data_IF_799546969634
#
_entry.id   IF_799546969634
#
_cell.length_a   1.000
_cell.length_b   1.000
_cell.length_c   1.000
_cell.angle_alpha   90.00
_cell.angle_beta   90.00
_cell.angle_gamma   90.00
#
_symmetry.space_group_name_H-M   'P 1'
#
loop_
_entity.id
_entity.type
_entity.pdbx_description
1 polymer ?
#
# COMPACT_ATOMS: atom_id res chain seq x y z
N UNK A 1 33.34 35.88 15.66
CA UNK A 1 33.38 36.87 16.80
C UNK A 1 34.63 37.08 17.40
N UNK A 2 35.12 38.73 17.46
CA UNK A 2 35.95 39.06 18.15
C UNK A 2 35.65 39.23 19.14
N UNK A 3 36.78 39.52 20.47
CA UNK A 3 36.41 39.66 21.74
C UNK A 3 35.45 40.84 22.33
N UNK A 4 35.93 42.16 21.59
CA UNK A 4 34.62 43.47 21.75
C UNK A 4 33.01 42.71 21.54
N UNK A 5 33.24 41.94 20.08
CA UNK A 5 31.88 41.48 20.20
C UNK A 5 30.95 40.62 20.91
N UNK A 6 31.76 40.31 21.48
CA UNK A 6 31.27 39.13 23.18
C UNK A 6 30.84 40.05 24.00
N UNK A 7 31.89 41.16 24.59
CA UNK A 7 31.65 41.87 25.46
C UNK A 7 30.84 42.41 25.49
N UNK A 8 30.26 43.23 24.18
CA UNK A 8 29.03 44.37 23.92
C UNK A 8 27.92 43.08 24.15
N UNK A 9 27.94 42.08 23.81
CA UNK A 9 26.46 41.43 23.68
C UNK A 9 26.18 41.00 25.35
N UNK A 10 27.25 40.91 26.13
CA UNK A 10 26.93 39.95 27.65
C UNK A 10 27.07 41.38 28.46
N UNK A 11 27.15 42.84 28.12
CA UNK A 11 26.72 44.17 28.50
C UNK A 11 25.74 44.32 28.22
N UNK A 12 25.30 44.02 27.09
CA UNK A 12 23.81 44.51 26.59
C UNK A 12 22.83 43.72 27.54
N UNK A 13 23.19 42.45 27.51
CA UNK A 13 22.17 41.38 28.70
C UNK A 13 22.04 41.31 29.49
N UNK A 14 23.30 42.50 30.37
CA UNK A 14 23.08 42.29 31.76
C UNK A 14 22.14 43.67 32.27
N UNK A 15 22.37 44.51 30.98
CA UNK A 15 21.34 46.10 31.17
C UNK A 15 19.87 45.93 30.89
N UNK A 16 19.80 44.72 30.04
CA UNK A 16 18.44 43.95 29.97
C UNK A 16 17.64 43.40 31.36
N UNK A 17 18.53 42.97 32.26
CA UNK A 17 18.34 41.84 33.34
C UNK A 17 18.19 42.66 34.28
N UNK A 18 18.81 43.92 34.19
CA UNK A 18 18.84 45.14 35.26
C UNK A 18 17.62 45.78 35.27
N UNK A 19 17.23 46.14 33.69
CA UNK A 19 16.01 47.09 33.34
C UNK A 19 14.93 45.69 33.76
N UNK A 20 14.88 44.52 33.53
CA UNK A 20 13.93 43.52 33.65
C UNK A 20 13.76 43.59 35.48
N UNK A 21 14.54 43.70 36.03
CA UNK A 21 14.53 43.50 37.64
C UNK A 21 14.03 44.53 38.46
N UNK A 22 14.48 45.98 37.64
CA UNK A 22 13.60 47.17 38.03
C UNK A 22 12.27 47.59 37.41
N UNK A 23 11.97 46.81 36.37
CA UNK A 23 10.39 46.86 35.87
C UNK A 23 9.57 46.06 37.24
N UNK A 24 10.21 44.92 37.33
CA UNK A 24 10.01 43.61 38.46
C UNK A 24 9.60 44.46 39.77
N UNK A 25 10.33 44.89 39.88
CA UNK A 25 10.59 45.88 41.52
C UNK A 25 9.54 46.83 41.51
N UNK A 26 9.31 47.86 40.60
CA UNK A 26 7.99 48.40 40.59
C UNK A 26 7.00 47.88 40.42
N UNK A 27 6.78 46.70 39.85
CA UNK A 27 5.81 45.78 39.78
C UNK A 27 4.91 45.60 40.77
N UNK A 28 5.97 44.70 41.75
CA UNK A 28 6.23 43.96 43.11
C UNK A 28 5.56 45.38 43.97
N UNK A 29 6.52 46.56 44.05
CA UNK A 29 6.00 48.18 44.67
C UNK A 29 4.68 48.23 44.54
N UNK A 30 4.08 47.94 43.60
CA UNK A 30 2.56 48.73 43.41
C UNK A 30 1.43 47.58 43.58
N UNK A 31 1.86 46.26 43.62
CA UNK A 31 1.00 45.14 43.64
C UNK A 31 1.25 45.34 45.80
N UNK A 32 2.12 45.80 46.21
CA UNK A 32 2.30 45.71 47.97
C UNK A 32 1.54 47.37 48.26
N UNK A 33 1.62 48.05 47.08
CA UNK A 33 0.71 49.37 47.39
C UNK A 33 -0.73 48.87 47.17
N UNK A 34 -1.21 48.69 46.42
CA UNK A 34 -2.69 47.71 46.76
C UNK A 34 -2.64 47.17 47.78
N UNK A 35 -1.60 46.09 48.00
CA UNK A 35 -2.70 45.17 49.34
C UNK A 35 -2.50 45.95 50.39
N UNK A 36 -1.60 47.32 50.71
CA UNK A 36 -1.70 47.85 51.45
C UNK A 36 -3.45 48.63 51.78
N UNK A 37 -3.44 49.30 50.44
CA UNK A 37 -4.98 50.30 50.71
C UNK A 37 -5.67 49.31 50.67
N UNK A 38 -5.59 48.47 50.11
CA UNK A 38 -7.02 47.17 50.70
C UNK A 38 -7.31 46.50 51.68
N UNK A 39 -6.22 46.22 52.95
CA UNK A 39 -5.97 46.24 53.85
C UNK A 39 -6.46 47.30 55.02
N UNK A 40 -5.83 48.78 54.84
CA UNK A 40 -6.81 50.07 55.11
C UNK A 40 -8.28 50.28 54.96
N UNK A 41 -8.29 49.76 53.68
CA UNK A 41 -10.20 49.73 53.40
C UNK A 41 -10.73 48.74 54.25
N UNK A 42 -10.48 47.72 54.08
CA UNK A 42 -10.78 46.80 55.50
C UNK A 42 -10.87 47.25 56.75
N UNK A 43 -9.68 47.66 56.90
CA UNK A 43 -9.92 48.21 58.84
C UNK A 43 -11.08 49.75 58.75
N UNK A 44 -11.04 50.48 57.52
CA UNK A 44 -11.70 51.48 57.88
C UNK A 44 -13.27 51.11 57.62
N UNK A 45 -13.21 49.94 57.17
CA UNK A 45 -14.70 49.36 56.85
C UNK A 45 -15.02 48.90 58.47
N UNK A 46 -14.58 48.18 58.78
CA UNK A 46 -14.36 47.61 60.18
C UNK A 46 -14.55 48.90 61.27
N UNK A 47 -13.63 50.02 61.25
CA UNK A 47 -13.94 50.97 62.16
C UNK A 47 -15.43 51.64 62.17
N UNK A 48 -15.60 51.93 60.98
CA UNK A 48 -16.77 52.87 61.03
C UNK A 48 -17.97 51.60 61.06
N UNK A 49 -17.84 50.17 61.14
CA UNK A 49 -19.23 49.37 61.25
C UNK A 49 -19.25 49.31 63.29
N UNK A 50 -17.83 49.22 63.57
CA UNK A 50 -17.88 49.50 65.24
C UNK A 50 -18.42 51.51 65.55
N UNK A 51 -18.18 52.17 64.65
CA UNK A 51 -18.69 53.53 65.03
C UNK A 51 -20.62 53.25 64.95
N UNK A 52 -20.55 52.77 64.24
CA UNK A 52 -22.02 52.77 63.80
C UNK A 52 -22.40 52.15 64.88
N UNK A 53 -22.07 50.92 65.35
CA UNK A 53 -22.72 50.34 66.66
C UNK A 53 -22.48 50.99 68.07
N UNK A 54 -21.45 51.87 68.09
CA UNK A 54 -21.55 52.60 69.19
C UNK A 54 -22.33 53.62 69.02
N UNK A 55 -22.59 54.18 68.13
CA UNK A 55 -23.44 55.29 68.22
C UNK A 55 -24.89 54.91 67.98
N UNK A 56 -25.50 53.59 68.12
CA UNK A 56 -26.44 52.98 67.72
C UNK A 56 -26.90 52.63 69.68
N UNK A 57 -25.72 52.23 70.29
CA UNK A 57 -25.56 51.70 71.80
C UNK A 57 -25.66 53.69 72.66
N UNK A 58 -25.27 54.32 72.32
CA UNK A 58 -25.54 55.72 72.48
C UNK A 58 -26.83 55.86 72.70
N UNK A 59 -27.42 56.26 71.60
CA UNK A 59 -28.63 56.26 71.31
C UNK A 59 -29.67 55.70 72.01
N UNK A 60 -29.16 54.47 71.94
CA UNK A 60 -30.61 53.59 72.60
C UNK A 60 -30.08 53.52 74.19
N UNK A 61 -29.12 53.53 75.00
CA UNK A 61 -29.06 54.23 76.13
C UNK A 61 -29.95 55.66 76.46
N UNK A 62 -29.51 56.74 75.46
CA UNK A 62 -30.50 58.18 75.85
C UNK A 62 -31.50 57.67 75.47
N UNK A 63 -32.21 57.45 74.81
CA UNK A 63 -33.81 57.13 74.47
C UNK A 63 -34.29 55.90 75.50
N UNK A 64 -33.44 55.12 75.96
CA UNK A 64 -33.82 53.89 76.87
C UNK A 64 -34.06 54.56 78.47
N UNK A 65 -33.40 55.52 78.65
CA UNK A 65 -33.15 56.11 79.92
C UNK A 65 -34.40 57.14 80.51
N UNK A 66 -35.34 57.47 79.18
CA UNK A 66 -36.46 58.47 79.84
C UNK A 66 -37.64 57.41 79.83
N UNK A 67 -37.62 56.58 80.23
CA UNK A 67 -38.88 55.43 80.32
C UNK A 67 -39.05 55.11 82.08
N UNK A 68 -38.20 55.36 82.68
CA UNK A 68 -37.85 54.85 83.78
C UNK A 68 -37.29 55.58 84.93
N UNK A 69 -38.23 56.13 85.73
CA UNK A 69 -38.82 55.79 86.99
C UNK A 69 -37.71 56.82 88.10
N UNK A 70 -37.32 58.14 88.01
CA UNK A 70 -36.54 58.59 89.55
C UNK A 70 -36.01 59.50 89.62
N UNK A 71 -36.81 61.13 89.55
CA UNK A 71 -36.58 62.38 89.90
C UNK A 71 -38.26 63.13 90.95
N UNK A 72 -37.60 62.23 92.04
CA UNK A 72 -38.44 62.34 93.28
C UNK A 72 -37.42 62.45 94.55
N UNK A 73 -37.54 63.45 94.64
CA UNK A 73 -36.22 64.34 96.21
C UNK A 73 -34.91 64.70 94.85
N UNK A 74 -35.21 66.19 94.94
CA UNK A 74 -34.89 67.26 96.41
C UNK A 74 -35.33 68.31 95.54
N UNK A 75 -36.98 69.05 96.62
CA UNK A 75 -37.28 70.69 96.86
C UNK A 75 -37.56 70.60 98.32
N UNK A 76 -37.04 71.56 98.92
CA UNK A 76 -37.71 72.89 99.76
C UNK A 76 -37.56 73.81 99.03
N UNK A 77 -38.93 73.71 98.92
CA UNK A 77 -39.78 75.13 99.80
C UNK A 77 -39.05 76.05 100.65
N UNK A 78 -39.44 77.85 99.61
CA UNK A 78 -40.00 78.43 100.86
C UNK A 78 -40.40 79.42 99.50
N UNK A 79 -41.54 79.84 99.26
CA UNK A 79 -42.58 81.07 99.46
C UNK A 79 -42.32 82.45 98.07
N UNK A 80 -42.98 82.52 97.48
CA UNK A 80 -44.42 83.61 97.78
C UNK A 80 -45.64 83.41 96.40
N UNK A 81 -46.77 82.98 97.38
CA UNK A 81 -47.73 83.15 95.76
C UNK A 81 -48.63 84.59 95.41
N UNK A 82 -48.74 84.21 93.88
CA UNK A 82 -50.26 85.04 93.59
C UNK A 82 -49.96 85.11 92.05
N UNK A 83 -51.22 84.87 90.98
CA UNK A 83 -51.81 84.96 91.55
C UNK A 83 -52.41 84.49 89.77
N UNK A 84 -53.65 83.72 89.70
CA UNK A 84 -54.60 83.56 88.35
C UNK A 84 -54.10 83.27 87.25
N UNK A 85 -55.10 82.10 86.20
CA UNK A 85 -56.50 81.96 86.45
C UNK A 85 -56.45 80.66 85.21
N UNK A 86 -57.21 79.73 85.40
CA UNK A 86 -57.59 79.24 84.48
C UNK A 86 -58.13 79.56 82.98
N UNK A 87 -57.40 78.93 81.80
CA UNK A 87 -57.96 78.61 80.57
C UNK A 87 -56.48 78.32 79.83
N UNK A 88 -57.07 76.97 79.48
CA UNK A 88 -55.79 76.42 78.38
C UNK A 88 -56.20 74.74 78.27
N UNK A 89 -57.32 74.54 77.90
CA UNK A 89 -57.30 73.51 77.23
C UNK A 89 -56.60 73.03 75.54
N UNK A 90 -56.84 73.92 75.20
CA UNK A 90 -56.49 73.82 73.65
C UNK A 90 -55.06 73.78 73.50
N UNK A 91 -54.22 74.80 74.26
CA UNK A 91 -52.58 74.71 74.16
C UNK A 91 -52.30 72.89 74.56
N UNK A 92 -53.08 72.39 75.41
CA UNK A 92 -52.38 71.15 75.62
C UNK A 92 -52.74 70.13 74.27
N UNK A 93 -53.00 70.37 73.25
CA UNK A 93 -53.72 69.89 71.92
C UNK A 93 -52.08 70.15 71.20
N UNK A 94 -51.79 71.58 70.79
CA UNK A 94 -51.35 72.81 69.90
C UNK A 94 -49.87 71.87 70.70
N UNK A 95 -49.58 71.91 71.77
CA UNK A 95 -48.17 71.35 72.57
C UNK A 95 -48.08 70.00 72.16
N UNK A 96 -49.08 68.94 72.04
CA UNK A 96 -48.61 67.72 71.79
C UNK A 96 -48.69 68.01 70.45
N UNK A 97 -49.09 67.99 69.24
CA UNK A 97 -48.87 68.04 67.88
C UNK A 97 -47.42 68.84 67.21
N UNK A 98 -46.86 70.55 68.05
CA UNK A 98 -46.03 70.56 68.23
C UNK A 98 -44.66 69.17 68.98
N UNK A 99 -45.02 68.88 69.50
CA UNK A 99 -44.73 67.62 70.24
C UNK A 99 -44.10 66.68 68.97
N UNK A 100 -45.22 66.43 68.33
CA UNK A 100 -45.29 65.23 66.84
C UNK A 100 -44.60 65.74 65.76
N UNK A 101 -44.52 66.79 65.38
CA UNK A 101 -43.58 67.26 64.04
C UNK A 101 -42.38 67.86 64.75
N UNK A 102 -42.13 68.03 65.63
CA UNK A 102 -40.75 67.74 66.69
C UNK A 102 -39.67 66.51 66.38
N UNK A 103 -40.66 65.34 67.08
CA UNK A 103 -40.43 64.02 66.87
C UNK A 103 -40.12 63.97 65.45
N UNK A 104 -41.05 64.21 64.50
CA UNK A 104 -40.88 63.72 63.10
C UNK A 104 -40.12 64.29 62.41
N UNK A 105 -39.52 65.65 62.77
CA UNK A 105 -38.39 66.38 62.23
C UNK A 105 -36.93 65.73 62.95
N UNK A 106 -36.69 65.32 63.99
CA UNK A 106 -35.83 64.50 64.39
C UNK A 106 -35.81 63.34 64.17
N UNK A 107 -37.10 62.90 63.64
CA UNK A 107 -36.33 61.47 63.00
C UNK A 107 -36.37 61.30 61.25
N UNK A 108 -36.93 62.77 61.02
CA UNK A 108 -36.43 62.67 59.14
C UNK A 108 -34.54 63.35 59.42
N UNK A 109 -34.30 63.94 60.62
CA UNK A 109 -33.02 64.21 60.97
C UNK A 109 -32.33 63.06 60.81
N UNK A 110 -32.44 62.28 61.88
CA UNK A 110 -31.79 61.16 61.87
C UNK A 110 -31.56 59.79 60.78
N UNK A 111 -32.73 60.05 59.81
CA UNK A 111 -32.54 59.47 58.64
C UNK A 111 -31.45 59.72 57.89
N UNK A 112 -31.75 61.30 57.58
CA UNK A 112 -30.71 62.18 57.19
C UNK A 112 -29.35 61.93 57.01
N UNK A 113 -28.59 61.91 58.29
CA UNK A 113 -27.71 61.55 59.00
C UNK A 113 -26.98 60.05 58.59
N UNK A 114 -27.96 59.05 58.96
CA UNK A 114 -27.52 57.68 58.63
C UNK A 114 -27.29 57.59 56.98
N UNK A 115 -28.30 57.77 56.17
CA UNK A 115 -28.21 58.12 54.99
C UNK A 115 -27.13 58.80 54.26
N UNK A 116 -26.66 59.99 54.88
CA UNK A 116 -25.08 61.09 55.00
C UNK A 116 -24.10 59.95 55.25
N UNK A 117 -23.71 59.02 56.29
CA UNK A 117 -22.50 58.51 56.66
C UNK A 117 -22.72 57.04 55.84
N UNK A 118 -23.76 56.73 55.04
CA UNK A 118 -23.71 55.35 53.72
C UNK A 118 -22.99 56.22 52.61
N UNK A 119 -23.66 57.30 51.95
CA UNK A 119 -22.93 57.72 51.24
C UNK A 119 -21.54 58.46 50.81
N UNK A 120 -21.21 58.93 52.37
CA UNK A 120 -19.77 58.97 52.80
C UNK A 120 -19.03 57.34 52.49
N UNK A 121 -19.59 56.10 53.22
CA UNK A 121 -19.03 54.99 53.12
C UNK A 121 -18.92 54.77 51.58
N UNK A 122 -19.94 54.59 50.90
CA UNK A 122 -20.33 54.58 49.17
C UNK A 122 -18.67 55.66 48.65
N UNK A 123 -19.06 56.08 48.69
CA UNK A 123 -17.93 57.53 48.18
C UNK A 123 -16.88 57.37 48.57
N UNK A 124 -16.57 56.53 49.53
CA UNK A 124 -14.88 55.78 49.77
C UNK A 124 -14.82 54.78 48.86
N UNK A 125 -15.52 53.84 49.03
CA UNK A 125 -15.66 52.55 48.62
C UNK A 125 -15.40 52.15 47.44
N UNK A 126 -16.49 53.23 46.75
CA UNK A 126 -15.75 53.52 44.87
C UNK A 126 -14.57 54.47 44.61
N UNK A 127 -14.04 55.43 45.44
CA UNK A 127 -12.70 55.65 45.50
C UNK A 127 -12.02 55.12 45.45
N UNK A 128 -11.95 53.47 46.46
CA UNK A 128 -10.50 52.79 46.31
C UNK A 128 -11.04 52.13 44.96
N UNK A 129 -12.30 51.61 44.49
CA UNK A 129 -12.10 51.23 43.17
C UNK A 129 -11.79 51.61 42.37
N UNK A 130 -11.75 52.85 41.92
CA UNK A 130 -11.09 53.55 41.50
C UNK A 130 -10.11 53.86 41.32
N UNK A 131 -9.53 54.16 42.22
CA UNK A 131 -7.81 53.68 42.37
C UNK A 131 -7.23 52.07 42.12
N UNK A 132 -7.61 51.07 42.22
CA UNK A 132 -7.62 49.96 41.60
C UNK A 132 -7.66 49.96 40.27
N UNK A 133 -8.69 49.93 39.85
CA UNK A 133 -8.59 50.39 38.32
C UNK A 133 -7.62 51.12 37.41
N UNK A 134 -7.28 52.15 38.11
CA UNK A 134 -6.39 52.94 37.67
C UNK A 134 -4.79 52.57 38.09
N UNK A 135 -4.73 51.61 38.91
CA UNK A 135 -3.59 50.57 38.81
C UNK A 135 -3.48 49.70 37.90
N UNK A 136 -4.77 48.86 38.08
CA UNK A 136 -4.96 48.21 36.58
C UNK A 136 -4.56 48.47 35.22
N UNK A 137 -4.97 49.51 35.14
CA UNK A 137 -4.93 50.35 33.71
C UNK A 137 -3.32 50.29 33.61
N UNK A 138 -2.63 51.51 34.63
CA UNK A 138 -1.26 51.15 34.17
C UNK A 138 -0.40 49.91 34.44
N UNK A 139 -0.58 48.77 34.64
CA UNK A 139 -0.20 47.33 34.76
C UNK A 139 -0.04 47.10 33.22
N UNK A 140 -1.57 46.87 32.70
CA UNK A 140 -2.14 46.36 31.82
C UNK A 140 -1.10 47.41 30.35
N UNK A 141 -0.96 48.78 30.55
CA UNK A 141 -0.43 49.57 29.78
C UNK A 141 1.20 49.24 29.87
N UNK A 142 1.51 48.42 30.85
CA UNK A 142 3.41 48.10 30.95
C UNK A 142 3.36 46.72 30.50
N UNK A 143 2.45 46.04 30.61
CA UNK A 143 2.56 44.61 30.11
C UNK A 143 2.64 44.58 28.45
N UNK A 144 1.49 45.38 28.34
CA UNK A 144 1.36 45.75 26.13
C UNK A 144 3.07 46.69 26.04
N UNK A 145 3.29 47.32 26.38
CA UNK A 145 4.82 48.07 25.68
C UNK A 145 5.74 46.88 26.17
N UNK A 146 5.87 46.19 26.95
CA UNK A 146 6.88 44.84 27.07
C UNK A 146 6.32 43.86 25.94
N UNK A 147 5.39 43.91 26.07
CA UNK A 147 5.41 42.49 24.80
C UNK A 147 5.68 43.24 23.35
N UNK A 148 4.92 44.40 23.51
CA UNK A 148 5.46 45.18 21.97
C UNK A 148 7.18 45.04 21.52
N UNK A 149 7.85 45.26 23.04
CA UNK A 149 9.30 45.72 22.79
C UNK A 149 9.85 43.63 22.83
N UNK A 150 9.40 42.77 23.01
CA UNK A 150 9.48 41.36 22.72
C UNK A 150 9.14 40.96 20.95
N UNK A 151 8.04 41.43 20.54
CA UNK A 151 7.66 41.19 19.62
C UNK A 151 8.75 41.48 18.53
N UNK A 152 9.09 42.87 18.84
CA UNK A 152 10.12 43.62 17.87
C UNK A 152 11.65 42.79 17.91
N UNK A 153 12.01 42.46 19.12
CA UNK A 153 12.86 41.60 19.50
C UNK A 153 12.83 40.18 18.57
N UNK A 154 12.05 39.78 18.29
CA UNK A 154 11.58 37.99 18.36
C UNK A 154 11.20 38.73 16.59
N UNK A 155 10.38 39.54 16.02
CA UNK A 155 10.95 40.01 14.67
C UNK A 155 12.10 40.19 13.80
N UNK A 156 13.28 40.92 14.78
CA UNK A 156 14.26 41.31 14.54
C UNK A 156 15.09 39.98 14.51
N UNK A 157 14.83 38.71 15.39
CA UNK A 157 15.71 37.63 15.52
C UNK A 157 15.27 36.69 14.45
N UNK A 158 14.13 36.77 13.79
CA UNK A 158 13.67 35.75 12.74
C UNK A 158 14.26 36.39 11.54
N UNK A 159 14.22 37.94 11.40
CA UNK A 159 14.69 38.32 10.20
C UNK A 159 16.50 38.01 9.97
N UNK A 160 17.12 37.91 11.45
CA UNK A 160 18.56 37.52 11.21
C UNK A 160 18.69 36.09 10.76
N UNK A 161 17.57 35.24 11.86
CA UNK A 161 17.62 33.38 11.06
C UNK A 161 17.55 33.76 9.43
N UNK A 162 16.32 34.31 8.93
CA UNK A 162 15.95 33.54 7.31
C UNK A 162 17.19 34.44 6.70
N UNK A 163 18.03 35.64 6.73
CA UNK A 163 19.63 35.97 6.31
C UNK A 163 20.42 34.84 6.33
N UNK A 164 20.57 34.07 7.56
CA UNK A 164 21.38 33.05 7.71
C UNK A 164 21.38 31.85 7.64
N UNK A 165 19.65 31.55 7.07
CA UNK A 165 19.27 30.46 6.51
C UNK A 165 19.84 30.62 4.71
N UNK A 166 19.32 31.83 4.15
CA UNK A 166 19.73 32.30 2.88
C UNK A 166 21.05 32.03 2.51
N UNK A 167 22.18 32.12 3.72
CA UNK A 167 23.81 32.14 3.37
C UNK A 167 23.98 30.80 3.21
N UNK A 168 23.63 29.88 3.88
CA UNK A 168 24.04 28.62 4.18
C UNK A 168 23.00 27.64 2.83
N UNK A 169 21.98 28.36 2.55
CA UNK A 169 21.46 27.86 1.37
C UNK A 169 22.54 28.16 -0.01
N UNK A 170 22.67 28.66 -0.05
CA UNK A 170 23.83 29.62 -1.13
C UNK A 170 25.39 28.60 -0.50
N UNK A 171 25.72 28.18 0.49
CA UNK A 171 26.79 27.59 0.46
C UNK A 171 26.66 26.24 0.53
N UNK A 172 25.23 25.28 0.86
CA UNK A 172 24.90 24.44 0.29
C UNK A 172 24.75 24.18 -1.16
N UNK A 173 24.04 25.32 -1.56
CA UNK A 173 24.24 24.80 -3.55
C UNK A 173 25.28 25.04 -4.11
N UNK A 174 26.96 25.45 -3.52
CA UNK A 174 27.69 25.85 -3.57
C UNK A 174 28.40 24.85 -3.88
N UNK A 175 28.77 23.75 -2.41
CA UNK A 175 28.92 22.83 -1.98
C UNK A 175 28.46 21.60 -2.87
N UNK A 176 27.41 21.72 -3.26
CA UNK A 176 26.36 20.62 -4.73
C UNK A 176 26.99 20.95 -6.06
N UNK A 177 27.16 22.14 -6.42
CA UNK A 177 28.03 22.43 -7.29
C UNK A 177 29.34 21.80 -7.64
N UNK A 178 30.04 22.26 -6.47
CA UNK A 178 31.82 22.03 -6.28
C UNK A 178 31.69 20.35 -7.01
N UNK A 179 30.32 19.63 -5.83
CA UNK A 179 30.85 18.18 -5.82
C UNK A 179 30.47 17.60 -7.54
N UNK A 180 29.67 18.14 -8.39
CA UNK A 180 29.02 18.09 -9.60
C UNK A 180 30.51 18.32 -10.25
N UNK A 181 31.16 19.56 -10.29
CA UNK A 181 32.04 20.25 -11.11
C UNK A 181 33.15 19.04 -11.29
N UNK A 182 33.61 18.77 -10.12
CA UNK A 182 34.64 17.20 -9.43
C UNK A 182 34.01 15.90 -10.23
N UNK A 183 32.55 15.72 -9.90
CA UNK A 183 32.42 14.38 -10.80
C UNK A 183 32.42 14.75 -12.24
N UNK A 184 32.06 16.13 -12.51
CA UNK A 184 32.08 15.76 -14.27
C UNK A 184 33.51 16.14 -15.00
N UNK A 185 34.46 16.24 -14.29
CA UNK A 185 35.43 16.32 -14.06
C UNK A 185 36.49 15.45 -14.56
N UNK A 186 35.83 14.44 -13.41
CA UNK A 186 36.66 13.07 -13.48
C UNK A 186 35.57 12.48 -14.69
N UNK A 187 34.10 11.90 -15.29
CA UNK A 187 33.76 11.78 -16.06
C UNK A 187 34.39 12.21 -17.25
N UNK A 188 34.94 13.90 -17.83
CA UNK A 188 35.83 13.87 -18.44
C UNK A 188 36.73 13.37 -19.15
N UNK A 189 37.77 13.02 -17.79
CA UNK A 189 38.76 12.50 -17.78
C UNK A 189 38.82 10.93 -17.81
N UNK A 190 37.63 10.38 -18.25
CA UNK A 190 37.38 8.88 -18.70
C UNK A 190 37.40 8.32 -17.34
N UNK A 191 36.85 8.89 -15.58
CA UNK A 191 36.67 7.99 -15.02
C UNK A 191 35.51 8.30 -14.14
N UNK A 192 35.09 6.97 -13.85
CA UNK A 192 33.70 7.41 -12.86
C UNK A 192 34.04 7.19 -11.14
N UNK A 193 32.96 7.82 -10.40
CA UNK A 193 32.91 7.06 -9.25
C UNK A 193 32.15 5.75 -9.02
N UNK A 194 32.62 4.64 -8.47
CA UNK A 194 31.73 3.38 -7.88
C UNK A 194 32.03 2.80 -6.26
N UNK A 195 31.11 3.04 -5.78
CA UNK A 195 30.39 2.89 -4.69
C UNK A 195 31.37 1.50 -3.87
N UNK A 196 32.19 1.58 -3.53
CA UNK A 196 33.76 0.62 -2.46
C UNK A 196 33.31 0.39 -1.50
N UNK A 197 31.64 -0.13 -1.01
CA UNK A 197 31.62 -0.27 0.47
C UNK A 197 32.01 -1.43 0.64
N UNK A 198 32.48 -1.60 1.30
CA UNK A 198 32.68 -3.50 1.48
C UNK A 198 32.40 -3.02 3.46
N UNK A 199 31.33 -3.55 3.27
CA UNK A 199 30.23 -4.11 4.78
C UNK A 199 29.80 -5.12 4.17
N UNK A 200 30.22 -6.18 4.39
CA UNK A 200 29.14 -7.93 4.62
C UNK A 200 28.82 -7.57 5.85
N UNK A 201 27.71 -7.32 5.42
CA UNK A 201 26.77 -7.47 6.56
C UNK A 201 26.93 -8.94 7.21
N UNK A 202 28.10 -8.96 8.04
CA UNK A 202 28.30 -10.85 8.87
C UNK A 202 27.06 -11.17 8.94
N UNK A 203 26.45 -12.19 9.48
CA UNK A 203 25.37 -13.10 9.71
C UNK A 203 25.68 -12.93 10.95
N UNK A 204 25.56 -12.14 12.22
CA UNK A 204 25.84 -12.39 13.40
C UNK A 204 24.26 -12.36 14.26
N UNK A 205 24.61 -13.67 14.39
CA UNK A 205 23.00 -13.89 15.69
C UNK A 205 21.59 -13.38 16.03
N UNK A 206 20.78 -14.12 15.69
CA UNK A 206 19.52 -13.97 16.03
C UNK A 206 18.69 -13.29 16.93
N UNK A 207 19.94 -12.19 17.82
CA UNK A 207 19.09 -11.75 19.27
C UNK A 207 19.05 -10.39 19.52
N UNK A 208 19.18 -9.58 18.35
CA UNK A 208 19.73 -8.28 18.27
C UNK A 208 19.21 -7.46 16.89
N UNK A 209 17.97 -7.60 16.36
CA UNK A 209 17.20 -7.25 15.03
C UNK A 209 17.09 -5.56 15.61
N UNK A 210 17.16 -5.37 16.04
CA UNK A 210 16.31 -3.72 17.00
C UNK A 210 17.98 -2.36 16.92
N UNK A 211 19.14 -2.48 16.36
CA UNK A 211 19.90 -1.55 15.88
C UNK A 211 20.37 -1.50 14.45
N UNK A 212 19.11 -1.66 13.42
CA UNK A 212 19.48 -0.96 12.27
C UNK A 212 19.95 0.49 12.43
N UNK A 213 21.50 0.63 12.41
CA UNK A 213 22.05 2.06 12.33
C UNK A 213 21.63 2.77 11.16
N UNK A 214 20.79 3.55 11.09
CA UNK A 214 20.53 4.77 9.75
C UNK A 214 21.55 5.14 9.57
N UNK A 215 22.31 5.04 8.49
CA UNK A 215 23.22 6.12 7.86
C UNK A 215 23.36 7.82 8.64
N UNK A 216 24.02 7.81 9.78
CA UNK A 216 24.21 8.69 10.37
C UNK A 216 24.50 10.14 9.32
N UNK A 217 23.47 10.84 9.53
CA UNK A 217 23.38 12.11 9.05
C UNK A 217 25.11 12.92 8.19
N UNK A 218 25.00 12.39 7.09
CA UNK A 218 26.32 12.96 6.35
C UNK A 218 27.28 11.92 6.24
N UNK A 219 27.00 10.35 6.22
CA UNK A 219 27.77 9.36 5.91
C UNK A 219 27.67 8.88 4.71
N UNK A 220 28.48 9.51 3.81
CA UNK A 220 29.15 9.30 2.26
C UNK A 220 29.96 7.65 2.24
N UNK A 221 29.39 6.77 1.34
CA UNK A 221 29.89 5.57 1.49
C UNK A 221 31.01 5.97 0.84
N UNK A 222 32.26 5.15 0.78
CA UNK A 222 33.48 5.60 0.17
C UNK A 222 33.15 5.18 -1.03
N UNK A 223 33.53 6.27 -1.75
CA UNK A 223 33.64 5.98 -3.78
C UNK A 223 35.06 5.41 -4.26
N UNK A 224 34.86 4.40 -5.14
CA UNK A 224 36.65 4.13 -5.62
C UNK A 224 36.51 4.97 -6.96
N UNK A 225 37.67 5.56 -7.16
CA UNK A 225 37.79 6.14 -8.72
C UNK A 225 37.92 5.02 -9.79
N UNK A 226 37.59 5.00 -10.80
CA UNK A 226 37.97 3.51 -11.74
C UNK A 226 37.27 4.20 -13.29
N UNK A 227 38.42 3.66 -14.14
CA UNK A 227 38.28 4.52 -15.40
C UNK A 227 36.71 3.49 -16.13
N UNK A 228 36.19 4.31 -17.43
CA UNK A 228 34.95 4.18 -17.88
C UNK A 228 35.08 2.82 -18.11
N UNK A 229 36.06 1.80 -18.79
CA UNK A 229 35.92 0.33 -19.49
C UNK A 229 35.87 0.15 -18.28
N UNK A 230 36.97 0.32 -16.75
CA UNK A 230 36.56 -1.40 -15.80
C UNK A 230 35.29 -0.63 -14.91
N UNK A 231 34.68 0.37 -15.41
CA UNK A 231 32.71 0.62 -14.72
C UNK A 231 31.94 -0.21 -16.10
N UNK A 232 32.20 -0.23 -17.07
CA UNK A 232 31.28 -1.35 -18.13
C UNK A 232 31.49 -2.55 -17.52
N UNK A 233 32.54 -2.81 -17.59
CA UNK A 233 33.36 -4.31 -17.29
C UNK A 233 32.52 -4.34 -15.54
N UNK A 234 32.54 -4.10 -14.37
CA UNK A 234 31.51 -3.96 -13.26
C UNK A 234 30.36 -3.66 -13.45
N UNK A 235 29.73 -3.25 -14.73
CA UNK A 235 28.27 -2.89 -14.81
C UNK A 235 28.23 -4.63 -15.40
N UNK A 236 28.62 -5.06 -16.22
CA UNK A 236 28.55 -6.60 -16.60
C UNK A 236 28.50 -7.26 -15.79
N UNK A 237 29.32 -7.42 -14.79
CA UNK A 237 29.53 -8.31 -13.85
C UNK A 237 28.43 -8.60 -13.08
N UNK A 238 27.33 -7.57 -13.64
CA UNK A 238 25.71 -8.30 -12.30
C UNK A 238 26.02 -6.83 -11.35
N UNK A 239 25.13 -7.24 -10.31
CA UNK A 239 24.74 -7.00 -9.27
C UNK A 239 25.95 -7.31 -8.04
N UNK A 240 26.16 -6.47 -6.69
CA UNK A 240 26.88 -6.42 -6.17
C UNK A 240 27.66 -5.73 -5.14
N UNK A 241 28.77 -6.02 -4.34
CA UNK A 241 29.54 -4.98 -3.94
C UNK A 241 30.92 -5.18 -4.98
N UNK A 242 31.64 -4.23 -4.99
CA UNK A 242 33.18 -4.05 -5.74
C UNK A 242 33.53 -5.12 -5.55
N UNK A 243 34.11 -6.05 -4.63
CA UNK A 243 34.31 -7.17 -4.76
C UNK A 243 34.04 -8.39 -5.10
N UNK A 244 33.01 -8.26 -4.69
CA UNK A 244 32.17 -9.66 -5.22
C UNK A 244 31.76 -9.46 -7.05
N UNK A 245 32.09 -8.43 -7.39
CA UNK A 245 31.68 -7.98 -8.81
C UNK A 245 33.46 -8.63 -9.76
N UNK A 246 34.40 -8.29 -8.98
CA UNK A 246 36.12 -8.32 -9.07
C UNK A 246 36.10 -9.51 -9.30
N UNK A 247 35.42 -10.48 -8.06
CA UNK A 247 35.49 -11.92 -8.01
C UNK A 247 35.14 -12.48 -8.63
N UNK A 248 33.83 -12.24 -10.10
CA UNK A 248 33.05 -12.89 -10.56
C UNK A 248 33.66 -12.98 -11.81
N UNK A 249 34.38 -11.41 -12.16
CA UNK A 249 35.47 -11.39 -13.47
C UNK A 249 36.48 -11.80 -13.37
N UNK A 250 37.44 -12.47 -12.15
CA UNK A 250 38.31 -13.16 -12.05
C UNK A 250 37.75 -14.41 -12.52
N UNK A 251 36.77 -15.33 -11.98
CA UNK A 251 36.53 -16.38 -12.17
C UNK A 251 36.45 -16.68 -13.60
N UNK A 252 35.61 -15.56 -13.95
CA UNK A 252 35.38 -15.88 -15.47
C UNK A 252 36.62 -15.83 -16.32
N UNK A 253 37.43 -15.20 -16.37
CA UNK A 253 38.93 -14.94 -16.61
C UNK A 253 39.49 -16.19 -16.40
N UNK A 254 39.77 -17.21 -15.41
CA UNK A 254 40.34 -18.45 -14.91
C UNK A 254 39.68 -19.17 -15.48
N UNK A 255 38.17 -19.05 -16.44
CA UNK A 255 37.25 -20.36 -16.65
C UNK A 255 37.78 -19.89 -17.98
N UNK A 256 37.93 -19.07 -18.84
CA UNK A 256 38.39 -18.89 -20.07
C UNK A 256 39.83 -19.30 -20.47
N UNK A 257 40.54 -19.11 -19.82
CA UNK A 257 41.72 -19.14 -20.01
C UNK A 257 41.78 -20.85 -19.85
N UNK A 258 41.22 -21.47 -19.14
CA UNK A 258 41.28 -23.19 -19.10
C UNK A 258 41.11 -24.08 -20.16
N UNK A 259 40.03 -23.23 -20.70
CA UNK A 259 39.09 -23.45 -21.95
C UNK A 259 40.51 -23.34 -23.58
N UNK A 260 41.13 -22.04 -22.70
CA UNK A 260 42.34 -21.79 -24.38
C UNK A 260 43.40 -22.85 -24.05
N UNK A 261 43.51 -23.35 -22.84
CA UNK A 261 44.38 -24.08 -22.38
C UNK A 261 44.15 -25.63 -23.42
N UNK A 262 42.68 -26.21 -22.80
CA UNK A 262 42.60 -27.77 -23.02
C UNK A 262 42.07 -27.19 -25.35
N UNK A 263 42.04 -26.24 -25.82
CA UNK A 263 41.37 -26.12 -27.21
C UNK A 263 43.25 -26.07 -27.43
N UNK A 264 44.63 -25.50 -27.05
CA UNK A 264 45.60 -25.78 -27.55
C UNK A 264 45.90 -27.10 -27.28
N UNK A 265 45.78 -27.45 -26.52
CA UNK A 265 45.86 -29.22 -26.25
C UNK A 265 45.70 -30.15 -27.47
N UNK A 266 44.29 -30.15 -27.47
CA UNK A 266 43.30 -30.73 -29.04
C UNK A 266 43.99 -30.52 -29.98
N UNK A 267 44.40 -28.76 -30.52
CA UNK A 267 45.28 -28.72 -31.17
C UNK A 267 46.52 -29.23 -31.65
N UNK A 268 47.21 -29.16 -30.47
CA UNK A 268 48.49 -30.08 -30.79
C UNK A 268 48.39 -31.50 -31.19
N UNK A 269 47.36 -31.77 -30.37
CA UNK A 269 46.72 -33.44 -29.98
C UNK A 269 46.79 -34.03 -31.85
N UNK A 270 45.06 -32.92 -32.70
CA UNK A 270 45.09 -32.60 -33.83
C UNK A 270 46.40 -32.73 -34.91
N UNK A 271 47.12 -31.86 -34.57
CA UNK A 271 48.92 -31.79 -35.50
C UNK A 271 49.37 -32.51 -35.06
N UNK A 272 49.75 -33.27 -33.92
CA UNK A 272 50.32 -34.89 -33.71
C UNK A 272 49.97 -35.76 -34.81
N UNK A 273 48.54 -35.74 -34.75
CA UNK A 273 47.85 -37.02 -35.28
C UNK A 273 48.14 -36.81 -36.72
N UNK A 274 48.20 -35.93 -37.22
CA UNK A 274 48.55 -35.69 -39.10
C UNK A 274 49.77 -35.61 -39.20
N UNK A 275 50.63 -35.26 -37.82
CA UNK A 275 52.16 -35.60 -38.68
C UNK A 275 52.12 -37.27 -38.32
N UNK A 276 51.81 -38.01 -37.00
CA UNK A 276 51.98 -39.13 -37.44
C UNK A 276 50.81 -40.21 -38.25
N UNK A 277 50.26 -39.71 -39.13
CA UNK A 277 49.72 -40.31 -40.55
C UNK A 277 48.11 -40.44 -40.15
N UNK A 278 47.80 -40.70 -38.54
CA UNK A 278 46.57 -41.41 -38.04
C UNK A 278 44.93 -40.38 -38.48
N UNK A 279 45.37 -39.32 -38.77
CA UNK A 279 44.15 -38.36 -39.58
C UNK A 279 43.60 -39.11 -40.62
N UNK A 280 44.51 -39.52 -41.52
CA UNK A 280 44.20 -40.26 -42.69
C UNK A 280 43.77 -41.51 -42.61
N UNK A 281 43.57 -42.21 -41.47
CA UNK A 281 42.79 -43.52 -41.37
C UNK A 281 41.46 -43.35 -41.08
N UNK A 282 41.15 -42.26 -40.44
CA UNK A 282 39.95 -42.13 -40.06
C UNK A 282 39.35 -41.41 -41.23
N UNK A 283 39.46 -40.86 -42.07
CA UNK A 283 39.06 -40.38 -43.25
C UNK A 283 38.85 -41.81 -44.25
N UNK A 284 39.57 -42.35 -44.06
CA UNK A 284 39.36 -43.57 -45.03
C UNK A 284 38.37 -44.37 -44.19
N UNK A 285 38.04 -44.46 -42.91
CA UNK A 285 37.39 -45.47 -42.16
C UNK A 285 35.47 -44.97 -42.59
N UNK A 286 35.40 -43.61 -42.53
CA UNK A 286 34.40 -42.35 -43.16
C UNK A 286 34.21 -43.15 -44.39
N UNK A 287 35.03 -42.87 -45.54
CA UNK A 287 34.72 -42.85 -47.01
C UNK A 287 34.08 -44.72 -47.14
N UNK A 288 34.72 -45.12 -46.64
CA UNK A 288 34.09 -47.27 -46.61
C UNK A 288 32.74 -47.16 -46.27
N UNK A 289 32.33 -46.56 -44.90
CA UNK A 289 31.62 -46.23 -44.26
C UNK A 289 30.26 -45.75 -45.30
N UNK A 290 30.64 -44.91 -46.02
CA UNK A 290 29.76 -43.89 -46.85
C UNK A 290 29.34 -45.00 -48.17
N UNK A 291 30.71 -45.81 -48.35
CA UNK A 291 30.68 -46.45 -49.37
C UNK A 291 29.77 -47.72 -49.59
N UNK A 292 29.55 -48.64 -48.02
CA UNK A 292 29.28 -49.24 -47.61
C UNK A 292 27.37 -48.88 -47.52
N UNK A 293 27.78 -47.75 -47.23
CA UNK A 293 25.80 -47.30 -47.18
C UNK A 293 25.49 -47.13 -48.65
N UNK A 294 26.15 -46.55 -49.38
CA UNK A 294 25.64 -46.21 -50.50
C UNK A 294 25.28 -47.59 -51.83
N UNK A 295 25.84 -48.44 -51.13
CA UNK A 295 25.50 -50.63 -51.77
C UNK A 295 25.09 -50.63 -51.55
N UNK A 296 24.62 -50.58 -49.66
CA UNK A 296 23.47 -51.06 -49.72
C UNK A 296 21.84 -50.58 -50.01
N UNK A 297 22.11 -48.77 -50.34
CA UNK A 297 21.24 -48.39 -50.79
C UNK A 297 20.59 -48.52 -52.14
N UNK A 298 21.81 -48.94 -53.03
CA UNK A 298 21.99 -49.24 -54.63
C UNK A 298 20.80 -50.68 -54.45
N UNK A 299 21.41 -51.52 -53.51
CA UNK A 299 20.45 -52.87 -53.68
C UNK A 299 19.18 -53.00 -53.36
N UNK A 300 18.69 -52.00 -52.06
CA UNK A 300 17.48 -51.65 -51.88
C UNK A 300 16.52 -51.11 -52.95
N UNK A 301 16.94 -50.41 -53.57
CA UNK A 301 16.77 -50.06 -54.80
C UNK A 301 16.20 -50.74 -56.24
N UNK A 302 17.33 -51.55 -56.54
CA UNK A 302 17.22 -52.37 -57.36
C UNK A 302 16.16 -53.81 -56.99
N UNK A 303 16.23 -54.26 -55.68
CA UNK A 303 14.95 -54.91 -54.99
C UNK A 303 13.39 -54.26 -55.11
N UNK A 304 13.22 -52.99 -54.91
CA UNK A 304 12.31 -52.16 -54.62
C UNK A 304 11.52 -52.06 -56.73
N UNK A 305 12.98 -51.77 -57.38
CA UNK A 305 12.20 -52.15 -58.79
C UNK A 305 12.02 -53.54 -59.13
N UNK A 306 12.53 -53.85 -59.30
CA UNK A 306 11.90 -56.22 -58.80
C UNK A 306 10.45 -55.87 -58.58
N UNK A 307 10.12 -55.51 -57.33
CA UNK A 307 9.18 -55.80 -56.67
C UNK A 307 7.67 -55.34 -57.48
N UNK A 308 8.43 -53.75 -57.77
CA UNK A 308 7.40 -53.02 -58.58
C UNK A 308 7.20 -53.31 -60.41
N UNK A 309 7.86 -54.31 -60.60
CA UNK A 309 7.82 -54.68 -61.72
C UNK A 309 7.00 -55.99 -61.37
N UNK A 310 7.12 -56.80 -60.61
CA UNK A 310 6.22 -57.93 -60.17
C UNK A 310 4.64 -57.26 -59.96
N UNK A 311 4.65 -56.20 -59.16
CA UNK A 311 3.28 -56.07 -58.94
C UNK A 311 2.78 -55.61 -60.33
N UNK A 312 3.47 -54.68 -61.71
CA UNK A 312 2.89 -54.73 -62.36
C UNK A 312 2.35 -55.82 -63.11
N UNK A 313 3.29 -56.84 -63.14
CA UNK A 313 2.71 -58.07 -63.78
C UNK A 313 1.37 -58.61 -62.92
N UNK A 314 1.39 -58.52 -61.62
CA UNK A 314 0.24 -58.97 -60.76
C UNK A 314 -0.84 -58.14 -61.75
N UNK A 315 -1.19 -57.25 -61.55
CA UNK A 315 -2.13 -55.74 -61.57
C UNK A 315 -2.69 -56.59 -63.04
N UNK A 316 -1.45 -56.92 -64.08
CA UNK A 316 -2.45 -56.93 -65.48
C UNK A 316 -3.02 -58.42 -65.70
N UNK A 317 -2.43 -59.68 -64.40
CA UNK A 317 -2.94 -60.53 -64.50
C UNK A 317 -4.29 -60.25 -63.57
N UNK A 318 -4.52 -59.46 -63.03
CA UNK A 318 -5.73 -59.27 -61.94
C UNK A 318 -6.78 -58.75 -62.80
N UNK A 319 -6.46 -57.68 -63.90
CA UNK A 319 -7.35 -57.23 -65.11
C UNK A 319 -7.49 -58.20 -66.25
N UNK A 320 -6.88 -58.88 -66.29
CA UNK A 320 -7.13 -60.13 -67.31
C UNK A 320 -8.76 -61.04 -66.59
N UNK A 321 -8.32 -62.07 -65.20
CA UNK A 321 -9.41 -62.02 -64.41
C UNK A 321 -10.73 -61.38 -64.61
N UNK A 322 -10.08 -60.39 -64.06
CA UNK A 322 -11.50 -59.43 -63.71
C UNK A 322 -12.55 -59.16 -65.60
N UNK A 323 -12.14 -59.22 -66.71
CA UNK A 323 -12.27 -58.95 -67.61
C UNK A 323 -13.01 -60.09 -67.81
N UNK A 324 -12.67 -61.70 -67.35
CA UNK A 324 -12.71 -62.61 -67.76
C UNK A 324 -14.29 -63.36 -66.66
N UNK A 325 -13.93 -62.20 -65.58
CA UNK A 325 -15.05 -62.91 -64.74
C UNK A 325 -16.41 -61.52 -65.13
N UNK A 326 -16.11 -60.67 -65.69
CA UNK A 326 -17.33 -59.56 -66.57
C UNK A 326 -18.12 -60.50 -67.56
N UNK A 327 -16.83 -60.75 -68.17
CA UNK A 327 -17.73 -61.92 -69.45
C UNK A 327 -18.95 -63.24 -69.18
N UNK A 328 -18.09 -63.92 -68.10
CA UNK A 328 -18.90 -64.99 -67.27
C UNK A 328 -19.98 -64.41 -66.61
N UNK A 329 -20.21 -63.10 -66.26
CA UNK A 329 -21.30 -62.60 -65.11
C UNK A 329 -22.28 -62.01 -66.66
N UNK A 330 -21.85 -61.27 -67.41
CA UNK A 330 -22.65 -61.04 -68.26
C UNK A 330 -24.04 -62.24 -69.53
N UNK A 331 -22.62 -63.33 -69.37
CA UNK A 331 -22.78 -64.94 -70.11
C UNK A 331 -24.31 -65.04 -68.86
N UNK A 332 -24.10 -65.20 -67.69
CA UNK A 332 -24.96 -65.87 -66.67
C UNK A 332 -26.14 -64.80 -66.71
N UNK A 333 -26.27 -63.60 -66.66
CA UNK A 333 -27.01 -62.53 -66.48
C UNK A 333 -28.11 -62.96 -67.50
N UNK A 334 -27.57 -62.77 -69.01
CA UNK A 334 -28.50 -63.22 -70.35
C UNK A 334 -28.84 -65.16 -70.18
N UNK A 335 -28.82 -65.74 -69.55
CA UNK A 335 -29.23 -67.19 -68.58
C UNK A 335 -30.36 -66.64 -68.33
N UNK A 336 -30.08 -65.80 -66.91
CA UNK A 336 -30.60 -65.82 -66.35
C UNK A 336 -32.14 -64.77 -67.10
N UNK A 337 -31.97 -64.19 -67.80
CA UNK A 337 -33.12 -63.77 -68.83
C UNK A 337 -33.90 -64.24 -69.63
N UNK A 338 -33.15 -65.26 -70.14
CA UNK A 338 -33.98 -66.24 -70.71
C UNK A 338 -34.70 -67.67 -70.01
N UNK A 339 -34.41 -67.84 -68.63
CA UNK A 339 -34.87 -68.38 -68.23
C UNK A 339 -36.16 -67.70 -67.03
N UNK A 340 -36.06 -66.50 -66.93
CA UNK A 340 -37.42 -65.82 -67.01
C UNK A 340 -38.53 -65.59 -68.29
N UNK A 341 -37.90 -65.51 -69.02
CA UNK A 341 -38.76 -65.29 -70.35
C UNK A 341 -39.26 -66.70 -70.41
N UNK A 342 -38.94 -67.97 -70.55
CA UNK A 342 -39.20 -69.04 -70.78
C UNK A 342 -40.25 -69.43 -69.09
N UNK A 343 -39.75 -68.83 -67.78
CA UNK A 343 -41.14 -68.66 -66.96
C UNK A 343 -42.12 -67.97 -67.19
N UNK A 344 -42.01 -67.06 -67.85
CA UNK A 344 -43.25 -66.15 -68.17
C UNK A 344 -44.29 -66.48 -69.31
N UNK A 345 -43.46 -67.32 -70.71
CA UNK A 345 -44.02 -68.08 -71.17
C UNK A 345 -44.60 -69.68 -70.95
N UNK A 346 -44.40 -69.83 -69.72
CA UNK A 346 -44.82 -71.42 -68.64
C UNK A 346 -45.99 -70.47 -68.05
N UNK A 347 -45.65 -69.63 -67.53
CA UNK A 347 -47.02 -68.81 -66.91
C UNK A 347 -47.63 -68.65 -67.69
N UNK A 348 -47.93 -68.04 -68.81
CA UNK A 348 -48.88 -67.58 -69.97
C UNK A 348 -49.84 -68.83 -70.85
N UNK A 349 -48.99 -69.63 -70.86
CA UNK A 349 -49.43 -71.52 -71.20
C UNK A 349 -49.90 -71.97 -70.31
N UNK A 350 -50.18 -71.83 -68.88
CA UNK A 350 -51.01 -71.80 -68.00
C UNK A 350 -52.02 -71.08 -68.30
N UNK A 351 -51.97 -69.79 -68.23
CA UNK A 351 -53.28 -69.23 -68.13
C UNK A 351 -53.81 -69.62 -69.25
N UNK A 352 -53.68 -69.76 -70.46
CA UNK A 352 -54.29 -70.34 -71.66
C UNK A 352 -54.82 -71.30 -71.36
N UNK A 353 -54.30 -72.46 -71.00
CA UNK A 353 -55.04 -73.50 -70.29
C UNK A 353 -55.99 -73.66 -69.37
N UNK A 354 -55.31 -73.19 -68.86
CA UNK A 354 -56.48 -72.61 -67.61
C UNK A 354 -57.81 -71.85 -67.77
N UNK A 355 -57.69 -70.54 -68.49
CA UNK A 355 -58.56 -70.27 -69.46
C UNK A 355 -59.64 -71.23 -69.98
N UNK A 356 -59.17 -72.13 -70.64
CA UNK A 356 -59.76 -72.97 -71.72
C UNK A 356 -60.26 -73.75 -71.09
N UNK A 357 -59.87 -74.57 -70.07
CA UNK A 357 -60.55 -75.68 -69.04
C UNK A 357 -61.38 -75.32 -68.01
N UNK A 358 -62.78 -75.00 -68.43
CA UNK A 358 -63.46 -75.55 -67.08
C UNK A 358 -63.04 -76.73 -66.43
N UNK A 359 -62.44 -76.09 -65.10
CA UNK A 359 -61.81 -77.84 -64.53
C UNK A 359 -63.15 -78.30 -63.94
N UNK A 360 -63.18 -79.44 -64.65
CA UNK A 360 -63.67 -80.64 -64.17
C UNK A 360 -62.64 -81.72 -63.37
N UNK A 361 -62.74 -81.78 -62.20
CA UNK A 361 -61.69 -82.52 -61.20
C UNK A 361 -61.76 -83.97 -61.59
N UNK A 362 -60.06 -84.38 -61.29
CA UNK A 362 -60.33 -86.18 -60.66
C UNK A 362 -58.76 -86.12 -60.96
N UNK A 363 -58.48 -86.17 -59.28
CA UNK A 363 -58.67 -87.88 -58.36
C UNK A 363 -58.03 -88.45 -59.21
N UNK A 364 -56.31 -88.77 -58.96
CA UNK A 364 -56.50 -90.30 -57.95
C UNK A 364 -55.08 -91.11 -58.24
N UNK A 365 -53.96 -91.24 -57.26
CA UNK A 365 -53.46 -92.60 -57.44
C UNK A 365 -52.32 -92.93 -58.54
N UNK A 366 -51.19 -92.99 -57.68
CA UNK A 366 -50.84 -93.91 -56.76
C UNK A 366 -49.73 -94.88 -57.79
N UNK A 367 -48.51 -94.98 -57.88
CA UNK A 367 -48.04 -96.19 -57.63
C UNK A 367 -46.43 -95.88 -57.29
N UNK A 368 -45.47 -95.70 -55.86
CA UNK A 368 -44.67 -95.98 -55.52
C UNK A 368 -43.47 -96.83 -56.53
N UNK A 369 -42.34 -96.00 -56.32
CA UNK A 369 -40.91 -97.03 -56.86
C UNK A 369 -39.77 -96.15 -56.15
N UNK A 370 -39.71 -96.58 -55.13
CA UNK A 370 -38.61 -96.61 -53.90
C UNK A 370 -37.08 -97.29 -54.30
N UNK A 371 -36.20 -96.92 -55.34
CA UNK A 371 -34.98 -97.77 -56.15
C UNK A 371 -34.31 -97.13 -54.44
N UNK A 372 -33.99 -98.55 -53.80
CA UNK A 372 -33.13 -98.15 -52.87
C UNK A 372 -31.88 -99.25 -53.48
N UNK A 373 -30.77 -98.56 -53.83
CA UNK A 373 -29.47 -99.36 -54.07
C UNK A 373 -27.92 -99.12 -53.13
N UNK A 374 -27.59 -99.68 -52.80
CA UNK A 374 -26.70 -100.41 -51.77
C UNK A 374 -25.82 -99.71 -51.98
N UNK A 375 -24.88 -99.28 -50.96
CA UNK A 375 -23.34 -98.48 -50.98
C UNK A 375 -22.29 -99.73 -51.68
N UNK A 376 -20.87 -98.83 -52.00
CA UNK A 376 -19.70 -99.22 -52.19
C UNK A 376 -18.59 -98.13 -51.70
N UNK A 377 -18.28 -97.79 -50.40
CA UNK A 377 -17.49 -97.25 -49.77
C UNK A 377 -16.41 -97.67 -50.60
N UNK A 378 -15.52 -96.80 -51.52
CA UNK A 378 -13.50 -96.74 -51.25
C UNK A 378 -13.11 -95.61 -50.46
N UNK A 379 -12.60 -95.84 -49.82
CA UNK A 379 -11.32 -94.96 -48.72
C UNK A 379 -9.88 -95.12 -49.33
N UNK A 380 -9.41 -93.56 -49.70
CA UNK A 380 -8.22 -93.84 -50.05
C UNK A 380 -7.52 -92.88 -48.98
N UNK A 381 -7.18 -92.93 -48.14
CA UNK A 381 -6.51 -92.60 -47.03
C UNK A 381 -4.97 -91.78 -47.96
N UNK A 382 -4.53 -90.31 -48.06
CA UNK A 382 -3.28 -89.97 -47.92
C UNK A 382 -2.76 -89.22 -46.81
N UNK A 383 -2.21 -89.98 -45.99
CA UNK A 383 -1.24 -88.92 -44.85
C UNK A 383 -0.38 -88.32 -45.43
N UNK A 384 0.05 -87.10 -45.34
CA UNK A 384 1.15 -86.63 -44.79
C UNK A 384 1.50 -85.84 -43.52
N UNK A 385 2.25 -86.43 -43.06
CA UNK A 385 2.57 -86.19 -41.54
C UNK A 385 3.35 -84.55 -40.68
N UNK A 386 2.34 -84.43 -40.33
CA UNK A 386 2.91 -83.06 -39.47
C UNK A 386 4.61 -83.38 -39.05
N UNK A 387 5.42 -82.13 -39.24
CA UNK A 387 6.40 -81.87 -38.02
C UNK A 387 6.02 -80.62 -37.31
N UNK A 388 6.36 -80.60 -35.69
CA UNK A 388 5.96 -79.46 -35.14
C UNK A 388 7.17 -78.95 -34.91
N UNK A 389 7.48 -77.48 -34.97
CA UNK A 389 8.07 -76.55 -33.91
C UNK A 389 7.01 -75.23 -33.52
N UNK A 390 7.03 -75.23 -32.24
CA UNK A 390 6.59 -73.87 -31.87
C UNK A 390 6.93 -72.59 -32.65
N UNK A 391 6.14 -71.52 -32.16
CA UNK A 391 6.51 -69.99 -32.18
C UNK A 391 5.06 -69.73 -31.57
N UNK A 392 5.42 -69.32 -30.01
CA UNK A 392 4.51 -68.31 -29.18
C UNK A 392 4.05 -66.89 -29.45
N UNK A 393 2.37 -67.01 -29.61
CA UNK A 393 1.80 -65.91 -30.30
C UNK A 393 1.99 -64.77 -28.94
N UNK A 394 2.13 -63.73 -29.26
CA UNK A 394 2.15 -62.50 -29.19
C UNK A 394 1.69 -61.24 -29.23
N UNK A 395 -0.05 -61.48 -28.17
CA UNK A 395 -0.68 -60.23 -28.72
C UNK A 395 -0.52 -59.53 -28.60
N UNK A 396 -0.24 -58.03 -29.53
CA UNK A 396 -0.39 -57.03 -29.34
C UNK A 396 -1.35 -56.09 -30.16
N UNK A 397 -2.89 -56.17 -28.90
CA UNK A 397 -3.51 -55.15 -29.09
C UNK A 397 -3.60 -54.13 -29.08
N UNK A 398 -3.81 -53.62 -30.70
CA UNK A 398 -3.71 -51.79 -30.46
C UNK A 398 -5.55 -51.91 -29.87
N UNK A 399 -5.36 -50.85 -29.35
CA UNK A 399 -6.52 -50.42 -28.52
C UNK A 399 -6.62 -48.84 -29.35
N UNK A 400 -7.17 -48.56 -30.19
CA UNK A 400 -7.71 -47.11 -30.22
C UNK A 400 -8.37 -46.78 -28.96
N UNK A 401 -7.59 -46.22 -28.23
CA UNK A 401 -7.79 -45.29 -27.14
C UNK A 401 -8.06 -43.58 -27.90
N UNK A 402 -9.03 -43.74 -28.46
CA UNK A 402 -9.30 -41.89 -28.56
C UNK A 402 -10.02 -41.19 -27.46
N UNK A 403 -9.16 -40.79 -26.68
CA UNK A 403 -9.72 -40.15 -25.02
C UNK A 403 -8.41 -38.41 -25.56
N UNK A 404 -9.76 -37.90 -26.23
CA UNK A 404 -9.70 -37.08 -26.53
C UNK A 404 -9.51 -35.95 -25.40
N UNK A 405 -8.71 -35.94 -24.31
CA UNK A 405 -8.71 -34.94 -22.88
C UNK A 405 -8.06 -33.61 -23.74
N UNK A 406 -9.62 -32.68 -23.93
CA UNK A 406 -8.89 -31.12 -24.15
C UNK A 406 -8.16 -30.59 -22.97
N UNK A 407 -7.38 -30.90 -22.71
CA UNK A 407 -7.37 -29.49 -21.70
C UNK A 407 -7.06 -28.41 -22.78
N UNK A 408 -7.74 -27.49 -22.32
CA UNK A 408 -7.08 -25.78 -23.28
C UNK A 408 -6.31 -25.33 -22.59
N UNK A 409 -5.12 -25.28 -22.95
CA UNK A 409 -4.12 -23.76 -22.74
C UNK A 409 -4.23 -22.85 -23.91
N UNK A 410 -5.16 -21.65 -23.40
CA UNK A 410 -5.47 -20.30 -24.19
C UNK A 410 -4.10 -19.80 -23.88
N UNK A 411 -3.58 -19.88 -24.94
CA UNK A 411 -2.46 -19.02 -25.43
C UNK A 411 -3.44 -17.64 -26.20
N UNK A 412 -3.68 -16.51 -24.95
CA UNK A 412 -4.02 -15.28 -25.46
C UNK A 412 -3.27 -14.68 -26.88
N UNK A 413 -3.83 -14.71 -27.88
CA UNK A 413 -3.07 -13.90 -28.98
C UNK A 413 -3.80 -13.07 -28.76
N UNK A 414 -3.36 -11.84 -28.24
CA UNK A 414 -3.88 -10.26 -28.37
C UNK A 414 -3.39 -9.81 -29.69
N UNK A 415 -4.43 -9.62 -30.85
CA UNK A 415 -4.35 -8.86 -31.98
C UNK A 415 -4.93 -7.61 -31.84
N UNK A 416 -4.33 -6.76 -31.14
CA UNK A 416 -4.69 -5.16 -31.83
C UNK A 416 -4.80 -5.18 -32.74
N UNK A 417 -6.59 -5.21 -33.32
CA UNK A 417 -6.75 -4.82 -34.27
C UNK A 417 -6.89 -3.11 -34.22
N UNK A 418 -5.58 -1.98 -34.96
CA UNK A 418 -5.54 -0.96 -35.11
C UNK A 418 -6.74 -0.28 -36.00
N UNK A 419 -8.36 -0.57 -35.52
CA UNK A 419 -9.29 0.70 -36.26
C UNK A 419 -8.55 1.96 -36.66
N UNK A 420 -8.25 2.14 -38.36
CA UNK A 420 -8.26 3.29 -38.23
C UNK A 420 -9.23 3.78 -38.51
N UNK A 421 -10.03 4.52 -37.70
CA UNK A 421 -11.20 5.75 -37.50
C UNK A 421 -10.58 6.60 -37.72
N UNK A 422 -11.63 7.58 -39.20
CA UNK A 422 -11.62 8.73 -39.83
C UNK A 422 -12.65 9.39 -38.74
N UNK A 423 -12.38 10.66 -39.30
CA UNK A 423 -13.11 12.45 -38.43
C UNK A 423 -12.73 12.24 -37.04
N UNK A 424 -12.29 13.79 -37.00
CA UNK A 424 -12.37 15.32 -37.52
C UNK A 424 -11.59 15.71 -37.91
#
# INVERSE_FOLDING_TARGET
>A
MSTPEIILRIAGRLLFLYAEQRLAARRAARAEAREIRMRELERQQREQEDHADKAYDMYAETVGRRGGTRLAALSPSVHSPRRSSEDSADDTFSIKDLRHELKEVQEKFRKAMILNAQLDNDKAALGYQLELLKDRIEELHEEYAQLQREHKEKCSAHERLKREHASLEREVAAARDAVRARDAAAAAAGYAFVDAATLPAAPASPSAAAAAAAPAFGAVPPLALVSHQSEQLLNDAGEGTLDVRLQKLLAGKQSLESEVRKLKLQLNEERAARQNGVANHHDQEYENELEAVRRSAAEAKARAARAEAEAALQAAAAARLDAQLARLRARQDHQDEHEEQLKQERRRLQREVTTRTPHAHTDTHTTTDTVTTTDTHTYMYTDTRTHTNTHTTTDTHTHKDTDTHMDTYTHLHHHTRRRLAIMI
#
